data_IF_209722408199
#
_entry.id   IF_209722408199
#
_cell.length_a   1.000
_cell.length_b   1.000
_cell.length_c   1.000
_cell.angle_alpha   90.00
_cell.angle_beta   90.00
_cell.angle_gamma   90.00
#
_symmetry.space_group_name_H-M   'P 1'
#
loop_
_entity.id
_entity.type
_entity.pdbx_description
1 polymer ?
#
# COMPACT_ATOMS: atom_id res chain seq x y z
N UNK A 1 6.45 9.04 15.14
CA UNK A 1 6.76 7.93 14.39
C UNK A 1 5.41 7.67 13.93
N UNK A 2 3.93 7.13 14.60
CA UNK A 2 3.27 6.84 13.94
C UNK A 2 2.98 8.47 13.10
N UNK A 3 2.85 9.38 13.30
CA UNK A 3 2.46 10.53 12.55
C UNK A 3 2.79 10.96 11.07
N UNK A 4 4.43 10.07 11.44
CA UNK A 4 4.58 10.10 9.74
C UNK A 4 3.81 9.09 8.58
N UNK A 5 3.62 8.24 9.55
CA UNK A 5 2.65 6.67 8.69
C UNK A 5 1.53 7.56 8.24
N UNK A 6 1.00 7.99 9.49
CA UNK A 6 -0.55 8.33 9.47
C UNK A 6 -0.64 9.56 8.28
N UNK A 7 0.31 10.61 8.60
CA UNK A 7 0.42 11.63 7.29
C UNK A 7 0.21 11.02 6.14
N UNK A 8 1.30 9.94 6.03
CA UNK A 8 1.00 9.07 4.45
C UNK A 8 0.06 8.61 4.09
N UNK A 9 -0.59 7.98 5.30
CA UNK A 9 -2.63 7.40 4.68
C UNK A 9 -3.32 8.01 4.74
N UNK A 10 -3.16 9.87 5.10
CA UNK A 10 -4.15 10.68 5.13
C UNK A 10 -3.93 11.05 3.84
N UNK A 11 -3.10 11.05 3.47
CA UNK A 11 -3.38 11.72 1.52
C UNK A 11 -3.83 10.88 0.55
N UNK A 12 -3.50 9.52 0.93
CA UNK A 12 -4.38 8.42 0.36
C UNK A 12 -5.56 8.00 0.49
N UNK A 13 -6.24 7.87 1.56
CA UNK A 13 -7.42 7.69 2.18
C UNK A 13 -8.22 9.11 1.63
N UNK A 14 -7.67 10.30 1.38
CA UNK A 14 -8.59 10.85 0.84
C UNK A 14 -8.80 11.15 -0.92
N UNK A 15 -8.48 9.98 -1.42
CA UNK A 15 -8.64 10.33 -2.84
C UNK A 15 -10.15 9.79 -3.15
N UNK A 16 -10.89 9.98 -3.51
CA UNK A 16 -12.26 9.27 -3.78
C UNK A 16 -12.14 8.05 -4.46
N UNK A 17 -13.25 7.48 -3.75
CA UNK A 17 -12.77 6.41 -3.94
C UNK A 17 -11.99 4.92 -3.32
N UNK A 18 -11.03 5.71 -2.49
CA UNK A 18 -10.48 4.87 -1.70
C UNK A 18 -11.03 4.37 -0.39
N UNK A 19 -11.13 2.72 -0.25
CA UNK A 19 -11.77 2.91 0.92
C UNK A 19 -11.10 2.37 2.16
N UNK A 20 -9.97 2.31 1.71
CA UNK A 20 -8.96 1.89 2.68
C UNK A 20 -7.81 2.09 2.55
N UNK A 21 -6.86 2.47 3.74
CA UNK A 21 -5.18 2.71 3.75
C UNK A 21 -4.80 1.91 4.91
N UNK A 22 -3.74 1.64 4.48
CA UNK A 22 -2.67 0.75 5.68
C UNK A 22 -1.03 1.01 5.32
N UNK A 23 -0.34 0.91 6.36
CA UNK A 23 1.26 0.51 6.44
C UNK A 23 1.55 -0.42 7.07
N UNK A 24 1.79 -1.43 6.40
CA UNK A 24 1.87 -2.75 6.72
C UNK A 24 3.48 -3.66 6.35
N UNK A 25 4.10 -4.41 7.37
CA UNK A 25 5.15 -5.02 7.43
C UNK A 25 5.04 -5.65 6.23
N UNK A 26 6.05 -5.66 5.57
CA UNK A 26 5.90 -6.64 4.38
C UNK A 26 6.26 -8.31 4.13
N UNK A 27 7.07 -8.17 5.20
CA UNK A 27 7.49 -9.60 5.47
C UNK A 27 6.13 -10.15 6.18
N UNK A 28 5.96 -9.79 7.10
CA UNK A 28 4.88 -10.89 8.13
C UNK A 28 3.63 -10.36 7.65
N UNK A 29 2.95 -9.20 7.13
CA UNK A 29 1.97 -9.14 6.93
C UNK A 29 0.95 -8.08 8.12
N UNK A 30 1.75 -7.38 9.05
CA UNK A 30 1.13 -7.19 10.09
C UNK A 30 0.90 -5.60 9.57
N UNK A 31 -0.32 -5.24 9.96
CA UNK A 31 -0.65 -3.96 9.94
C UNK A 31 -0.05 -3.45 11.03
N UNK A 32 0.44 -1.65 10.33
CA UNK A 32 1.20 -1.12 11.45
C UNK A 32 0.02 0.58 11.68
N UNK A 33 -0.17 0.93 10.85
CA UNK A 33 -1.50 1.84 10.85
C UNK A 33 -2.47 1.87 9.66
N UNK A 34 -4.03 1.72 10.56
CA UNK A 34 -4.79 1.82 9.33
C UNK A 34 -6.04 2.91 9.52
N UNK A 35 -6.18 3.16 8.07
CA UNK A 35 -7.75 4.24 7.93
C UNK A 35 -8.41 3.13 7.05
N UNK A 36 -9.19 2.84 7.73
CA UNK A 36 -10.06 1.96 7.33
C UNK A 36 -12.00 2.29 7.09
N UNK A 37 -12.39 1.71 6.11
CA UNK A 37 -14.38 1.70 6.64
C UNK A 37 -14.13 0.71 7.50
N UNK A 38 -15.37 0.69 7.84
CA UNK A 38 -15.92 -0.22 9.05
C UNK A 38 -16.13 -1.49 8.40
N UNK A 39 -16.59 -1.79 7.20
CA UNK A 39 -16.40 -3.27 6.39
C UNK A 39 -15.56 -3.33 5.61
N UNK A 40 -14.26 -3.38 6.24
CA UNK A 40 -13.19 -3.77 5.21
C UNK A 40 -12.23 -4.29 6.61
N UNK A 41 -11.59 -5.81 6.31
CA UNK A 41 -10.57 -6.22 7.61
C UNK A 41 -9.39 -6.03 6.99
N UNK A 42 -9.01 -4.93 7.94
CA UNK A 42 -7.37 -4.61 7.97
C UNK A 42 -6.49 -5.94 7.69
N UNK A 43 -6.89 -6.72 9.19
CA UNK A 43 -5.72 -8.38 8.64
C UNK A 43 -5.77 -8.96 7.74
N UNK A 44 -7.07 -8.93 6.84
CA UNK A 44 -6.55 -9.93 5.77
C UNK A 44 -6.34 -9.17 4.63
N UNK A 45 -6.69 -7.82 4.73
CA UNK A 45 -6.06 -6.94 3.03
C UNK A 45 -4.53 -6.97 3.51
N UNK A 46 -4.09 -6.76 4.59
CA UNK A 46 -2.59 -6.78 4.52
C UNK A 46 -2.00 -8.33 4.54
N UNK A 47 -2.72 -9.41 5.10
CA UNK A 47 -2.05 -10.41 5.20
C UNK A 47 -2.10 -11.08 3.42
N UNK A 48 -3.18 -10.57 2.41
CA UNK A 48 -2.83 -10.92 1.55
C UNK A 48 -2.10 -9.79 0.31
N UNK A 49 -2.18 -8.55 0.52
CA UNK A 49 -1.17 -7.37 0.20
C UNK A 49 0.27 -7.73 0.68
N UNK A 50 0.59 -8.16 1.55
CA UNK A 50 2.32 -8.72 1.79
C UNK A 50 2.50 -9.69 1.23
N UNK A 51 1.80 -11.12 1.51
CA UNK A 51 1.92 -12.27 0.32
C UNK A 51 2.32 -11.77 -0.79
N UNK A 52 1.23 -11.06 -1.65
CA UNK A 52 1.08 -10.97 -3.15
C UNK A 52 2.90 -10.59 -3.45
N UNK A 53 3.08 -8.96 -2.46
CA UNK A 53 4.10 -8.19 -2.64
C UNK A 53 5.05 -8.96 -2.94
N UNK A 54 5.41 -10.08 -1.98
CA UNK A 54 6.53 -11.24 -1.96
C UNK A 54 6.71 -11.56 -2.85
N UNK A 55 6.04 -12.33 -3.12
CA UNK A 55 5.78 -13.51 -4.42
C UNK A 55 6.11 -12.92 -5.80
N UNK A 56 5.41 -11.79 -6.01
CA UNK A 56 6.03 -10.83 -7.33
C UNK A 56 7.57 -10.16 -7.00
N UNK A 57 7.44 -9.66 -6.49
CA UNK A 57 8.87 -8.80 -6.40
C UNK A 57 9.83 -10.30 -5.81
N UNK A 58 9.49 -11.85 -5.57
CA UNK A 58 10.47 -12.40 -5.91
C UNK A 58 10.50 -12.97 -7.70
N UNK A 59 9.73 -13.26 -8.42
CA UNK A 59 9.29 -13.61 -9.91
C UNK A 59 9.93 -12.43 -10.45
N UNK A 60 9.74 -11.22 -10.16
CA UNK A 60 10.23 -9.85 -10.55
C UNK A 60 11.98 -10.15 -10.91
N UNK A 61 12.41 -10.50 -9.77
CA UNK A 61 13.95 -10.32 -9.15
C UNK A 61 14.38 -11.70 -9.87
N UNK A 62 13.25 -12.45 -10.43
CA UNK A 62 14.23 -13.75 -10.98
C UNK A 62 14.15 -13.88 -12.62
N UNK A 63 13.24 -12.24 -13.05
CA UNK A 63 13.36 -12.42 -14.62
C UNK A 63 13.76 -11.04 -14.75
N UNK A 64 14.97 -10.44 -13.92
CA UNK A 64 15.78 -9.46 -13.91
C UNK A 64 15.26 -8.34 -14.29
N UNK A 65 13.98 -8.27 -14.15
CA UNK A 65 13.50 -6.49 -13.95
C UNK A 65 13.68 -5.53 -12.47
N UNK A 66 14.54 -6.53 -11.80
CA UNK A 66 14.82 -5.80 -10.07
C UNK A 66 14.01 -5.42 -9.52
N UNK A 67 14.01 -4.67 -8.30
CA UNK A 67 12.84 -4.57 -7.03
C UNK A 67 11.52 -4.36 -7.75
N UNK A 68 10.85 -4.91 -6.96
CA UNK A 68 9.26 -4.41 -7.30
C UNK A 68 8.77 -3.04 -6.95
N UNK A 69 8.56 -2.11 -7.39
CA UNK A 69 8.09 -0.84 -6.71
C UNK A 69 6.60 -0.88 -6.53
N UNK A 70 5.55 -0.92 -7.49
CA UNK A 70 4.37 -0.60 -7.62
C UNK A 70 3.71 -2.18 -7.82
N UNK A 71 2.40 -2.18 -7.29
CA UNK A 71 1.57 -3.67 -7.75
C UNK A 71 0.26 -2.82 -7.33
N UNK A 72 -0.57 -3.59 -8.89
CA UNK A 72 -1.98 -2.99 -8.63
C UNK A 72 -2.84 -4.41 -9.07
N UNK A 73 -3.74 -4.99 -8.43
CA UNK A 73 -4.63 -5.49 -8.20
C UNK A 73 -6.17 -5.20 -8.82
N UNK A 74 -6.53 -6.16 -9.72
CA UNK A 74 -7.49 -5.72 -10.27
C UNK A 74 -8.92 -6.71 -9.94
N UNK A 75 -9.82 -6.78 -9.65
CA UNK A 75 -11.26 -7.76 -8.92
C UNK A 75 -12.04 -7.26 -9.11
N UNK A 76 -13.32 -8.32 -9.44
CA UNK A 76 -14.35 -7.53 -8.76
C UNK A 76 -15.02 -6.79 -8.26
N UNK A 77 -14.78 -7.51 -6.82
CA UNK A 77 -14.75 -6.58 -5.54
C UNK A 77 -14.36 -4.95 -6.10
N UNK A 78 -13.04 -4.42 -6.67
CA UNK A 78 -12.30 -3.33 -6.64
C UNK A 78 -11.06 -3.97 -6.58
N UNK A 79 -10.05 -2.77 -6.13
CA UNK A 79 -8.89 -2.83 -6.60
C UNK A 79 -8.23 -2.81 -5.12
N UNK A 80 -6.74 -2.93 -5.61
CA UNK A 80 -5.88 -3.16 -3.97
C UNK A 80 -4.81 -2.36 -5.03
N UNK A 81 -3.76 -0.95 -4.41
CA UNK A 81 -3.05 -0.86 -4.93
C UNK A 81 -1.62 -0.93 -3.97
N UNK A 82 -0.50 -1.37 -4.52
CA UNK A 82 0.33 -1.75 -2.79
C UNK A 82 2.14 -0.95 -3.76
N UNK A 83 2.44 -0.13 -2.90
CA UNK A 83 3.65 0.48 -3.04
C UNK A 83 4.67 0.15 -1.88
N UNK A 84 5.74 -0.35 -2.70
CA UNK A 84 7.33 -0.42 -1.87
C UNK A 84 7.63 0.34 -1.29
N UNK A 85 7.81 0.48 0.18
CA UNK A 85 8.78 1.37 1.12
C UNK A 85 10.05 0.84 1.83
N UNK A 86 10.72 -0.38 1.44
CA UNK A 86 12.03 -1.13 2.09
C UNK A 86 11.28 -2.26 3.11
N UNK A 87 10.96 -2.02 4.23
CA UNK A 87 10.57 -3.43 5.06
C UNK A 87 8.98 -3.01 5.65
N UNK A 88 8.39 -1.68 4.56
CA UNK A 88 6.96 -1.54 4.96
C UNK A 88 6.39 -1.52 3.26
N UNK A 89 4.88 -1.90 3.40
CA UNK A 89 4.35 -1.51 2.42
C UNK A 89 2.83 -0.32 2.48
N UNK A 90 2.86 0.30 1.58
CA UNK A 90 1.65 1.04 1.52
C UNK A 90 0.33 0.37 0.41
N UNK A 91 -0.84 0.40 1.23
CA UNK A 91 -2.08 -0.38 0.65
C UNK A 91 -3.08 0.70 0.60
N UNK A 92 -3.50 0.50 -0.40
CA UNK A 92 -4.97 1.38 -0.99
C UNK A 92 -6.12 0.08 -1.42
N UNK A 93 -7.18 -0.10 -0.65
CA UNK A 93 -7.75 -0.57 -1.15
C UNK A 93 -9.11 0.27 -1.90
N UNK A 94 -9.30 -0.07 -3.25
CA UNK A 94 -10.22 1.41 -4.05
C UNK A 94 -11.76 0.24 -4.57
N UNK A 95 -12.66 1.20 -4.90
CA UNK A 95 -14.03 1.02 -5.39
C UNK A 95 -13.31 0.91 -6.78
N UNK A 96 -13.95 0.18 -7.53
CA UNK A 96 -13.76 -0.05 -9.03
C UNK A 96 -14.24 0.99 -9.41
N UNK A 97 -14.73 1.93 -9.62
CA UNK A 97 -14.87 3.44 -10.18
C UNK A 97 -14.07 4.47 -9.55
N UNK A 98 -12.75 4.37 -8.91
CA UNK A 98 -12.37 4.92 -8.14
C UNK A 98 -11.32 6.11 -9.50
N UNK A 99 -10.98 7.31 -9.10
CA UNK A 99 -10.16 7.82 -9.66
C UNK A 99 -8.44 6.75 -9.65
N UNK A 100 -8.17 5.98 -10.29
CA UNK A 100 -6.67 5.04 -10.28
C UNK A 100 -5.40 5.70 -10.14
N UNK A 101 -5.69 6.58 -11.40
CA UNK A 101 -4.13 7.06 -11.46
C UNK A 101 -3.98 7.95 -10.50
N UNK A 102 -4.97 8.51 -9.64
CA UNK A 102 -4.26 9.69 -8.66
C UNK A 102 -4.27 9.17 -7.43
N UNK A 103 -5.01 7.99 -7.41
CA UNK A 103 -4.88 7.24 -5.96
C UNK A 103 -3.20 6.24 -6.11
N UNK A 104 -2.65 5.85 -7.03
CA UNK A 104 -1.90 5.71 -7.92
C UNK A 104 -0.28 6.45 -6.94
N UNK A 105 -0.53 7.61 -7.70
CA UNK A 105 0.30 8.75 -7.28
C UNK A 105 0.40 8.99 -5.79
N UNK A 106 -1.04 9.46 -5.20
CA UNK A 106 -0.91 9.04 -3.81
C UNK A 106 0.04 8.01 -2.69
N UNK A 107 -0.56 6.70 -2.97
CA UNK A 107 0.35 5.32 -3.05
C UNK A 107 1.95 5.85 -3.23
N UNK A 108 2.38 6.07 -4.29
CA UNK A 108 3.69 6.45 -4.45
C UNK A 108 4.14 7.40 -3.21
N UNK A 109 4.13 8.49 -3.68
CA UNK A 109 3.99 9.37 -2.69
C UNK A 109 4.46 9.27 -1.20
N UNK A 110 3.17 8.10 -0.44
CA UNK A 110 3.38 7.97 0.31
C UNK A 110 4.68 6.76 0.81
N UNK A 111 5.09 5.92 -0.09
CA UNK A 111 5.73 5.30 -0.41
C UNK A 111 6.79 5.66 -0.04
N UNK A 112 7.35 6.53 -1.47
CA UNK A 112 8.72 7.51 -1.43
C UNK A 112 8.97 8.51 0.47
N UNK A 113 7.81 8.76 0.99
CA UNK A 113 7.89 9.31 2.12
C UNK A 113 8.68 8.59 2.76
N UNK A 114 7.86 7.15 3.52
CA UNK A 114 8.54 6.48 4.18
C UNK A 114 9.76 5.60 4.02
N UNK A 115 9.97 5.53 2.88
CA UNK A 115 11.81 5.12 2.38
C UNK A 115 12.31 5.81 2.76
N UNK A 116 12.30 7.57 2.49
CA UNK A 116 13.10 8.30 3.36
C UNK A 116 13.33 8.48 4.28
N UNK A 117 12.43 7.63 5.28
CA UNK A 117 12.38 7.80 6.81
C UNK A 117 11.95 8.93 7.01
N UNK A 118 11.66 9.18 8.53
CA UNK A 118 11.30 9.97 9.47
C UNK A 118 12.18 11.33 9.32
N UNK A 119 12.07 12.53 8.78
CA UNK A 119 12.93 13.07 8.46
C UNK A 119 14.01 12.87 9.60
N UNK A 120 15.47 12.36 8.95
CA UNK A 120 16.45 12.53 10.28
C UNK A 120 16.61 13.47 10.40
N UNK A 121 15.66 14.35 10.94
CA UNK A 121 15.63 15.39 11.59
C UNK A 121 16.07 15.74 12.85
#
# INVERSE_FOLDING_TARGET
MNGAYRDALERVSRVPGVRGALVVLADDGVPVVEELQSDVSGAAIAALAAALFRRTGLAAGSADFGALETLQLEADGGQVLIGGAGELIVVALISDDAQIGRARVEVVRAAQSLRAGPALS
#
